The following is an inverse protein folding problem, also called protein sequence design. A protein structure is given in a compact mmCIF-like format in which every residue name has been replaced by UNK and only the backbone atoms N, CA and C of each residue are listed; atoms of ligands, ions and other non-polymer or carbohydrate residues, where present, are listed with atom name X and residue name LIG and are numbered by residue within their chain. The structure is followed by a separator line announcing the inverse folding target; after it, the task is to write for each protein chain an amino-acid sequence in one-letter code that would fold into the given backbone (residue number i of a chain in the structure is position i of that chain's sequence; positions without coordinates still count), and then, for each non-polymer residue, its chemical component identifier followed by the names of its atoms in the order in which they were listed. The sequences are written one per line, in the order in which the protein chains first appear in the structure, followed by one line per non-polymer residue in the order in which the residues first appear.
data_IF_008354867417
#
_entry.id   IF_008354867417
#
_cell.length_a   1.000
_cell.length_b   1.000
_cell.length_c   1.000
_cell.angle_alpha   90.00
_cell.angle_beta   90.00
_cell.angle_gamma   90.00
#
_symmetry.space_group_name_H-M   'P 1'
#
loop_
_entity.id
_entity.type
_entity.pdbx_description
1 polymer ?
#
# COMPACT_ATOMS: atom_id res chain seq x y z
N UNK A 1 12.41 14.46 -14.89
CA UNK A 1 12.86 13.44 -14.00
C UNK A 1 13.06 13.04 -12.68
N UNK A 2 12.43 12.46 -11.52
CA UNK A 2 12.48 12.25 -10.46
C UNK A 2 13.71 11.15 -10.07
N UNK A 3 14.88 11.91 -9.47
CA UNK A 3 15.70 11.67 -8.60
C UNK A 3 15.05 10.70 -7.28
N UNK A 4 14.89 9.43 -7.66
CA UNK A 4 14.16 8.97 -5.94
C UNK A 4 15.20 7.77 -6.21
N UNK A 5 16.51 7.47 -6.84
CA UNK A 5 17.38 6.21 -6.03
C UNK A 5 17.81 5.57 -5.11
N UNK A 6 17.61 6.40 -4.09
CA UNK A 6 17.98 6.66 -2.45
C UNK A 6 16.92 5.95 -1.85
N UNK A 7 15.38 6.10 -2.03
CA UNK A 7 14.57 5.63 -1.12
C UNK A 7 13.69 4.34 -1.15
N UNK A 8 14.21 3.77 -2.71
CA UNK A 8 13.72 2.33 -2.60
C UNK A 8 15.12 1.54 -1.44
N UNK A 9 16.50 1.87 -1.36
CA UNK A 9 17.76 1.49 -0.56
C UNK A 9 17.26 1.98 0.84
N UNK A 10 16.95 3.04 1.03
CA UNK A 10 16.85 3.37 2.62
C UNK A 10 15.79 2.85 3.46
N UNK A 11 14.38 3.00 3.28
CA UNK A 11 13.10 2.40 3.94
C UNK A 11 13.85 0.39 4.32
N UNK A 12 14.00 -0.18 3.64
CA UNK A 12 14.10 -1.59 3.68
C UNK A 12 15.32 -2.05 4.54
N UNK A 13 16.47 -1.23 4.55
CA UNK A 13 17.29 -1.30 5.75
C UNK A 13 17.07 -0.49 6.93
N UNK A 14 16.40 0.67 6.91
CA UNK A 14 16.02 0.99 8.21
C UNK A 14 15.02 0.16 9.35
N UNK A 15 13.84 -0.03 8.33
CA UNK A 15 12.72 -0.96 8.84
C UNK A 15 12.85 -2.31 8.48
N UNK A 16 14.45 -3.05 8.76
CA UNK A 16 14.91 -4.87 8.21
C UNK A 16 14.35 -5.55 9.59
N UNK A 17 13.84 -4.84 10.67
CA UNK A 17 13.36 -5.49 12.17
C UNK A 17 12.10 -5.89 11.74
N UNK A 18 11.41 -5.18 11.26
CA UNK A 18 9.83 -4.77 11.26
C UNK A 18 9.68 -6.15 10.08
N UNK A 19 10.33 -6.02 8.94
CA UNK A 19 10.32 -6.87 7.88
C UNK A 19 10.06 -8.04 8.21
N UNK A 20 11.06 -8.22 8.64
CA UNK A 20 11.60 -9.68 8.78
C UNK A 20 10.89 -10.32 10.52
N UNK A 21 10.39 -10.04 11.07
CA UNK A 21 9.12 -10.06 11.88
C UNK A 21 7.89 -10.19 11.46
N UNK A 22 7.39 -9.70 10.25
CA UNK A 22 6.26 -9.78 9.52
C UNK A 22 6.77 -11.23 8.36
N UNK A 23 7.41 -11.18 8.24
CA UNK A 23 7.90 -12.76 7.26
C UNK A 23 7.77 -13.92 8.17
N UNK A 24 8.30 -14.02 9.46
CA UNK A 24 8.64 -14.63 10.50
C UNK A 24 7.17 -15.06 10.63
N UNK A 25 5.72 -14.03 10.91
CA UNK A 25 4.78 -14.43 11.52
C UNK A 25 3.79 -14.87 10.67
N UNK A 26 3.37 -16.22 11.60
CA UNK A 26 2.78 -17.46 10.91
C UNK A 26 1.45 -16.54 10.55
N UNK A 27 0.78 -15.72 11.13
CA UNK A 27 -0.62 -15.13 10.92
C UNK A 27 -0.18 -14.21 9.62
N UNK A 28 0.89 -13.93 8.92
CA UNK A 28 0.90 -13.03 8.03
C UNK A 28 1.17 -13.55 6.67
N UNK A 29 1.21 -14.61 6.34
CA UNK A 29 1.20 -15.50 5.35
C UNK A 29 0.51 -14.28 3.85
N UNK A 30 1.44 -14.50 3.05
CA UNK A 30 1.02 -13.77 1.54
C UNK A 30 0.04 -12.49 1.72
N UNK A 31 1.33 -11.70 0.93
CA UNK A 31 1.44 -10.02 1.51
C UNK A 31 0.31 -9.25 0.84
N UNK A 32 -0.31 -9.94 -0.35
CA UNK A 32 -2.06 -9.48 -0.83
C UNK A 32 -2.90 -9.93 0.07
N UNK A 33 -3.00 -10.26 0.82
CA UNK A 33 -4.16 -10.48 1.96
C UNK A 33 -4.97 -11.28 1.57
N UNK A 34 -4.90 -12.98 1.39
CA UNK A 34 -5.41 -13.54 0.88
C UNK A 34 -5.21 -14.42 2.44
N UNK A 35 -6.84 -14.99 2.78
CA UNK A 35 -6.84 -16.14 3.95
C UNK A 35 -5.47 -17.03 3.98
N UNK A 36 -5.19 -17.54 5.17
CA UNK A 36 -5.37 -16.88 6.20
C UNK A 36 -4.65 -15.64 6.57
N UNK A 37 -4.30 -14.53 5.70
CA UNK A 37 -3.92 -13.50 6.22
C UNK A 37 -4.39 -12.84 7.81
N UNK A 38 -3.97 -12.48 8.38
CA UNK A 38 -4.76 -11.46 9.81
C UNK A 38 -4.23 -9.96 9.77
N UNK A 39 -5.08 -9.15 9.08
CA UNK A 39 -4.80 -8.06 8.79
C UNK A 39 -4.61 -6.74 10.33
N UNK A 40 -5.25 -7.18 11.02
CA UNK A 40 -4.99 -6.62 12.52
C UNK A 40 -3.90 -6.91 13.06
N UNK A 41 -3.15 -7.98 13.05
CA UNK A 41 -1.95 -8.49 13.68
C UNK A 41 -0.85 -7.87 12.54
N UNK A 42 -0.92 -8.02 11.40
CA UNK A 42 0.19 -8.02 10.42
C UNK A 42 0.35 -6.59 9.78
N UNK A 43 -0.64 -5.90 9.50
CA UNK A 43 -0.40 -4.67 8.71
C UNK A 43 -0.02 -3.43 9.97
N UNK A 44 -0.29 -3.21 10.76
CA UNK A 44 0.62 -2.95 11.99
C UNK A 44 1.81 -3.01 11.80
N UNK A 45 2.55 -4.20 11.85
CA UNK A 45 3.77 -4.68 11.13
C UNK A 45 4.88 -3.70 10.55
N UNK A 46 3.68 -3.51 9.57
CA UNK A 46 4.41 -3.14 7.97
C UNK A 46 4.20 -1.51 8.21
N UNK A 47 3.63 -0.67 9.17
CA UNK A 47 3.09 0.64 9.02
C UNK A 47 4.00 1.51 8.90
N UNK A 48 5.32 1.46 9.48
CA UNK A 48 6.21 2.41 9.82
C UNK A 48 6.89 2.54 7.95
N UNK A 49 7.68 0.62 7.80
CA UNK A 49 8.06 0.66 6.55
C UNK A 49 7.41 1.44 5.20
N UNK A 50 5.90 0.85 5.24
CA UNK A 50 5.15 1.32 4.27
C UNK A 50 4.84 2.86 4.08
N UNK A 51 4.68 2.92 5.11
CA UNK A 51 4.42 5.16 5.28
C UNK A 51 6.00 5.44 5.01
N UNK A 52 7.56 5.11 5.29
CA UNK A 52 8.35 5.01 4.54
C UNK A 52 8.53 5.54 3.12
N UNK A 53 7.75 3.96 2.76
CA UNK A 53 7.93 4.19 1.10
C UNK A 53 6.72 4.80 0.46
N UNK A 54 5.66 5.27 1.04
CA UNK A 54 4.40 6.36 0.39
C UNK A 54 5.19 7.59 0.35
N UNK A 55 5.91 8.18 1.45
CA UNK A 55 6.59 9.28 1.35
C UNK A 55 7.76 9.38 0.31
N UNK A 56 8.68 8.36 0.42
CA UNK A 56 9.58 7.97 -0.96
C UNK A 56 9.00 8.65 -2.31
N UNK A 57 7.90 7.71 -2.53
CA UNK A 57 7.15 7.97 -3.63
C UNK A 57 5.94 9.03 -3.85
N UNK A 58 6.00 9.56 -2.40
CA UNK A 58 5.37 11.16 -2.72
C UNK A 58 3.87 11.10 -2.75
N UNK A 59 3.42 9.65 -2.40
CA UNK A 59 2.40 9.15 -1.95
C UNK A 59 1.52 9.63 -0.83
N UNK A 60 2.10 10.34 -0.05
CA UNK A 60 1.92 10.74 1.43
C UNK A 60 1.41 12.39 1.28
N UNK A 61 0.69 12.55 2.15
CA UNK A 61 0.17 14.12 2.49
C UNK A 61 1.31 14.52 3.84
N UNK A 62 1.27 16.03 3.96
CA UNK A 62 2.47 16.24 4.83
C UNK A 62 1.27 15.92 6.54
N UNK A 63 0.18 15.76 6.71
CA UNK A 63 -0.35 14.76 7.49
C UNK A 63 -0.04 13.34 8.06
N UNK A 64 0.66 12.73 6.83
CA UNK A 64 1.17 11.35 6.70
C UNK A 64 -0.24 10.28 6.31
N UNK A 65 -1.23 10.95 5.99
CA UNK A 65 -2.29 9.99 5.37
C UNK A 65 -1.58 10.03 3.70
N UNK A 66 -2.37 9.06 3.31
CA UNK A 66 -2.13 8.58 1.50
C UNK A 66 -2.67 9.54 0.58
N UNK A 67 -1.95 9.92 -0.08
CA UNK A 67 -2.22 10.88 -0.88
C UNK A 67 -3.46 10.42 -2.42
N UNK A 68 -4.87 10.07 -2.43
CA UNK A 68 -5.46 9.58 -3.27
C UNK A 68 -5.12 10.63 -4.65
N UNK A 69 -4.86 11.77 -4.80
CA UNK A 69 -5.18 12.82 -6.11
C UNK A 69 -3.62 12.24 -6.73
N UNK A 70 -2.77 12.13 -5.53
CA UNK A 70 -1.37 11.87 -6.45
C UNK A 70 -1.02 10.39 -6.94
N UNK A 71 -1.81 9.74 -6.28
CA UNK A 71 -1.84 8.26 -6.63
C UNK A 71 -2.88 8.05 -7.71
N UNK A 72 -3.70 8.76 -8.20
CA UNK A 72 -4.82 8.72 -9.34
C UNK A 72 -4.51 9.36 -9.98
N UNK A 73 -3.67 10.28 -10.11
CA UNK A 73 -2.65 10.94 -11.19
C UNK A 73 -1.23 10.55 -11.67
N UNK A 74 -0.62 9.54 -11.10
CA UNK A 74 0.60 9.21 -10.78
C UNK A 74 1.19 7.77 -11.32
N UNK A 75 0.16 6.99 -10.75
CA UNK A 75 -0.13 5.28 -10.40
C UNK A 75 -0.38 5.01 -11.63
N UNK A 76 -2.23 5.54 -11.25
CA UNK A 76 -2.91 5.26 -12.16
C UNK A 76 -3.13 6.08 -13.97
N UNK A 77 -2.61 7.26 -13.41
CA UNK A 77 -2.19 7.68 -14.71
C UNK A 77 -3.77 8.83 -15.20
N UNK A 78 -4.67 8.27 -14.14
CA UNK A 78 -5.92 8.43 -14.46
C UNK A 78 -6.75 7.90 -15.50
N UNK A 79 -6.35 6.24 -15.70
CA UNK A 79 -6.71 5.62 -16.78
C UNK A 79 -8.15 4.93 -16.13
N UNK A 80 -8.29 4.67 -15.11
CA UNK A 80 -9.55 4.02 -14.31
C UNK A 80 -10.78 5.47 -14.22
N UNK A 81 -10.69 6.88 -14.77
CA UNK A 81 -11.64 7.44 -14.34
C UNK A 81 -12.96 7.67 -15.01
N UNK A 82 -13.29 6.25 -16.31
CA UNK A 82 -14.01 6.57 -17.13
C UNK A 82 -14.83 4.64 -16.44
N UNK A 83 -14.49 4.15 -15.81
CA UNK A 83 -14.63 2.76 -15.58
C UNK A 83 -16.07 2.92 -14.11
N UNK A 84 -16.95 3.62 -14.06
CA UNK A 84 -18.33 2.95 -13.42
C UNK A 84 -18.31 2.90 -12.08
N UNK A 85 -17.32 1.59 -12.00
CA UNK A 85 -17.00 0.46 -10.85
C UNK A 85 -16.38 0.95 -10.14
N UNK A 86 -15.27 1.93 -10.91
CA UNK A 86 -13.76 2.35 -9.76
C UNK A 86 -14.54 2.78 -8.74
N UNK A 87 -14.98 3.83 -9.12
CA UNK A 87 -15.05 4.86 -7.36
C UNK A 87 -15.09 3.97 -6.04
N UNK A 88 -16.37 2.99 -6.59
CA UNK A 88 -16.57 1.86 -5.46
C UNK A 88 -15.61 1.05 -4.48
N UNK A 89 -15.31 0.05 -6.27
CA UNK A 89 -13.92 -0.78 -5.75
C UNK A 89 -13.00 0.00 -4.91
N UNK A 90 -12.26 1.11 -5.47
CA UNK A 90 -11.53 1.93 -4.86
C UNK A 90 -11.75 2.30 -3.40
N UNK A 91 -12.71 2.72 -2.91
CA UNK A 91 -13.51 3.36 -2.13
C UNK A 91 -13.11 1.87 -0.63
N UNK A 92 -13.86 1.27 -1.29
CA UNK A 92 -13.63 0.08 -0.93
C UNK A 92 -12.56 -0.63 -0.16
N UNK A 93 -11.58 -0.85 -1.09
CA UNK A 93 -10.13 -1.60 -1.15
C UNK A 93 -9.49 0.11 -0.10
N UNK A 94 -9.66 1.13 -0.48
CA UNK A 94 -8.79 2.05 0.71
C UNK A 94 -9.30 2.03 2.20
N UNK A 95 -10.99 1.71 2.38
CA UNK A 95 -11.02 1.29 3.16
C UNK A 95 -10.57 0.35 4.37
N UNK A 96 -10.52 -0.74 3.37
CA UNK A 96 -10.02 -2.19 4.41
C UNK A 96 -8.29 -2.48 4.45
N UNK A 97 -7.66 -1.54 3.64
CA UNK A 97 -6.29 -1.56 3.38
C UNK A 97 -5.18 -0.28 4.09
N UNK A 98 -5.82 0.88 3.97
CA UNK A 98 -5.28 2.16 4.19
C UNK A 98 -5.59 2.98 5.53
N UNK A 99 -5.69 2.33 6.62
CA UNK A 99 -5.55 2.03 8.00
C UNK A 99 -4.33 2.22 8.42
N UNK A 100 -3.33 1.12 7.78
CA UNK A 100 -2.23 1.21 8.15
C UNK A 100 -1.19 1.55 6.72
N UNK A 101 -1.30 2.15 6.09
CA UNK A 101 -0.98 2.43 4.73
C UNK A 101 -0.17 0.65 3.92
N UNK A 102 -1.30 0.21 4.33
CA UNK A 102 -0.90 -1.13 3.58
C UNK A 102 -0.99 -1.45 1.89
N UNK A 103 -0.04 -0.22 1.12
CA UNK A 103 -0.31 -0.39 0.01
C UNK A 103 -0.06 -1.14 -1.14
N UNK A 104 0.79 -2.46 -0.78
CA UNK A 104 0.45 -3.67 -1.48
C UNK A 104 -0.78 -4.23 -1.42
N UNK A 105 -1.25 -4.24 -0.31
CA UNK A 105 -2.88 -4.96 -0.46
C UNK A 105 -3.78 -4.02 -1.11
N UNK A 106 -3.43 -2.55 -0.69
CA UNK A 106 -4.48 -1.72 -1.82
C UNK A 106 -4.55 -1.85 -2.97
N UNK A 107 -3.30 -2.29 -3.75
CA UNK A 107 -2.84 -2.37 -5.26
C UNK A 107 -3.36 -3.74 -5.31
N UNK A 108 -3.43 -4.87 -4.59
CA UNK A 108 -3.93 -6.24 -4.68
C UNK A 108 -5.06 -6.34 -4.74
N UNK A 109 -5.94 -5.54 -3.89
CA UNK A 109 -7.41 -5.31 -4.02
C UNK A 109 -7.71 -4.75 -4.91
N UNK A 110 -7.39 -3.36 -5.24
CA UNK A 110 -7.67 -3.00 -6.65
C UNK A 110 -7.54 -3.93 -7.95
N UNK A 111 -6.53 -4.42 -8.60
CA UNK A 111 -6.36 -5.80 -9.31
C UNK A 111 -7.28 -6.75 -9.31
N UNK A 112 -7.80 -7.36 -7.91
CA UNK A 112 -8.46 -8.39 -8.16
C UNK A 112 -10.08 -8.06 -8.83
N UNK A 113 -10.42 -6.57 -7.96
CA UNK A 113 -11.75 -6.23 -8.22
C UNK A 113 -11.79 -5.64 -9.76
N UNK A 114 -10.91 -5.03 -10.95
CA UNK A 114 -10.82 -5.24 -12.16
C UNK A 114 -10.43 -6.46 -12.74
N UNK A 115 -9.47 -7.65 -12.35
CA UNK A 115 -9.97 -8.63 -13.39
C UNK A 115 -10.43 -10.04 -13.50
N UNK A 116 -11.90 -9.14 -12.61
CA UNK A 116 -13.09 -10.16 -13.26
C UNK A 116 -14.05 -10.03 -14.46
#
# INVERSE_FOLDING_TARGET
MLNNANAATTCPTKYRTATNSYYANPNCPWQEGSPPYNAEVCDPILFDFMKCQLNATGLLKADGSFDDAAFKKTTLQNKCSSDTKFPTAYKSCKDSTMKYLNYIRFLYCLKRTFTA
#
